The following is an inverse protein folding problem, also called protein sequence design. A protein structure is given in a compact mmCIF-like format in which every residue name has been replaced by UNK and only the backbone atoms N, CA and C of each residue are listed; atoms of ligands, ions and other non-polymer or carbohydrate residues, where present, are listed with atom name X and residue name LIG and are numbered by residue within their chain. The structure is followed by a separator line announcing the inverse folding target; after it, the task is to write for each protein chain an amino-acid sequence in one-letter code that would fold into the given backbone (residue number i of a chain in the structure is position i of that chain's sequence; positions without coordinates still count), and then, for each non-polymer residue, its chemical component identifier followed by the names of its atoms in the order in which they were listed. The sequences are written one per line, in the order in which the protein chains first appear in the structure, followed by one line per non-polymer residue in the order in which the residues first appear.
data_IF_522662607016
#
_entry.id   IF_522662607016
#
_cell.length_a   1.000
_cell.length_b   1.000
_cell.length_c   1.000
_cell.angle_alpha   90.00
_cell.angle_beta   90.00
_cell.angle_gamma   90.00
#
_symmetry.space_group_name_H-M   'P 1'
#
loop_
_entity.id
_entity.type
_entity.pdbx_description
1 polymer ?
#
# COMPACT_ATOMS: atom_id res chain seq x y z
N UNK A 1 -56.98 -27.00 -33.40
CA UNK A 1 -55.49 -27.99 -33.12
C UNK A 1 -55.24 -27.74 -32.11
N UNK A 2 -54.75 -29.08 -31.25
CA UNK A 2 -54.07 -29.67 -29.97
C UNK A 2 -54.18 -28.79 -28.80
N UNK A 3 -54.64 -29.03 -27.87
CA UNK A 3 -54.31 -28.84 -26.39
C UNK A 3 -53.75 -30.31 -25.83
N UNK A 4 -52.99 -30.07 -25.25
CA UNK A 4 -52.13 -31.31 -24.25
C UNK A 4 -51.91 -30.70 -23.01
N UNK A 5 -53.06 -31.46 -21.89
CA UNK A 5 -53.21 -31.59 -20.68
C UNK A 5 -52.69 -32.52 -20.58
N UNK A 6 -51.53 -33.01 -19.22
CA UNK A 6 -51.35 -33.82 -18.60
C UNK A 6 -51.23 -34.51 -17.41
N UNK A 7 -51.97 -34.91 -16.77
CA UNK A 7 -52.60 -35.13 -15.39
C UNK A 7 -51.61 -36.60 -14.72
N UNK A 8 -51.66 -35.84 -13.39
CA UNK A 8 -51.79 -37.24 -12.33
C UNK A 8 -51.27 -38.36 -12.18
N UNK A 9 -50.86 -39.36 -11.45
CA UNK A 9 -50.45 -40.64 -10.54
C UNK A 9 -50.03 -41.05 -10.01
N UNK A 10 -50.64 -40.72 -8.75
CA UNK A 10 -49.55 -41.55 -7.23
C UNK A 10 -50.56 -41.98 -7.06
N UNK A 11 -49.84 -43.80 -6.93
CA UNK A 11 -50.20 -44.37 -5.94
C UNK A 11 -49.17 -45.26 -5.58
N UNK A 12 -48.87 -45.38 -4.12
CA UNK A 12 -49.17 -46.37 -2.97
C UNK A 12 -48.79 -47.76 -3.13
N UNK A 13 -48.25 -48.36 -2.24
CA UNK A 13 -48.14 -50.01 -2.84
C UNK A 13 -47.33 -50.44 -1.24
N UNK A 14 -47.20 -50.18 0.39
CA UNK A 14 -47.01 -50.99 1.43
C UNK A 14 -46.19 -51.93 1.51
N UNK A 15 -44.85 -52.17 2.15
CA UNK A 15 -44.48 -53.45 2.88
C UNK A 15 -44.53 -54.49 2.88
N UNK A 16 -43.21 -55.43 3.16
CA UNK A 16 -43.47 -56.69 3.28
C UNK A 16 -42.25 -56.92 3.90
N UNK A 17 -41.93 -57.87 5.33
CA UNK A 17 -41.80 -58.36 6.35
C UNK A 17 -40.01 -59.02 6.28
N UNK A 18 -39.23 -58.64 7.25
CA UNK A 18 -38.15 -59.50 8.09
C UNK A 18 -37.30 -59.86 7.68
N UNK A 19 -35.89 -59.37 8.01
CA UNK A 19 -35.19 -60.90 9.52
C UNK A 19 -33.78 -60.28 9.75
N UNK A 20 -33.60 -60.07 10.84
CA UNK A 20 -32.15 -60.26 11.32
C UNK A 20 -30.99 -60.22 11.00
N UNK A 21 -30.16 -59.83 11.23
CA UNK A 21 -28.96 -60.41 12.55
C UNK A 21 -27.71 -59.44 12.37
N UNK A 22 -27.61 -59.64 13.51
CA UNK A 22 -26.02 -58.98 13.94
C UNK A 22 -24.52 -58.68 13.04
N UNK A 23 -24.09 -57.49 12.99
CA UNK A 23 -22.38 -57.92 12.80
C UNK A 23 -21.95 -56.53 13.48
N UNK A 24 -20.96 -56.77 14.89
CA UNK A 24 -20.42 -55.68 15.34
C UNK A 24 -19.88 -54.69 14.73
N UNK A 25 -20.18 -53.64 15.22
CA UNK A 25 -19.50 -52.65 14.81
C UNK A 25 -18.09 -52.22 15.51
N UNK A 26 -17.09 -53.14 15.32
CA UNK A 26 -15.56 -52.35 15.86
C UNK A 26 -15.42 -51.08 15.31
N UNK A 27 -15.60 -50.45 16.69
CA UNK A 27 -15.42 -48.97 16.58
C UNK A 27 -13.45 -49.02 16.64
N UNK A 28 -13.14 -48.96 15.66
CA UNK A 28 -11.78 -48.84 15.60
C UNK A 28 -11.67 -46.87 16.15
N UNK A 29 -11.25 -46.56 17.03
CA UNK A 29 -11.05 -45.63 17.39
C UNK A 29 -9.48 -45.40 16.95
N UNK A 30 -9.42 -44.64 16.41
CA UNK A 30 -8.30 -44.07 15.51
C UNK A 30 -8.27 -42.87 16.39
N UNK A 31 -6.64 -42.97 17.67
CA UNK A 31 -6.68 -42.36 18.29
C UNK A 31 -5.76 -41.49 17.04
N UNK A 32 -6.14 -40.41 16.81
CA UNK A 32 -4.84 -39.66 16.24
C UNK A 32 -4.46 -38.99 17.17
N UNK A 33 -2.68 -39.15 17.18
CA UNK A 33 -2.41 -38.52 18.09
C UNK A 33 -2.82 -37.07 18.62
N UNK A 34 -2.78 -36.41 19.29
CA UNK A 34 -3.26 -35.25 19.30
C UNK A 34 -1.99 -34.46 19.03
N UNK A 35 -2.14 -33.43 17.89
CA UNK A 35 -1.20 -32.90 17.95
C UNK A 35 -0.41 -32.19 18.58
N UNK A 36 0.68 -32.77 19.19
CA UNK A 36 1.78 -32.14 20.07
C UNK A 36 1.29 -30.71 19.71
N UNK A 37 1.16 -29.74 20.35
CA UNK A 37 2.03 -28.72 20.30
C UNK A 37 3.01 -28.61 20.32
N UNK A 38 4.03 -28.46 18.53
CA UNK A 38 5.46 -29.00 18.39
C UNK A 38 6.44 -28.09 19.26
N UNK A 39 6.50 -28.41 20.02
CA UNK A 39 7.91 -27.71 20.87
C UNK A 39 9.04 -27.33 20.07
N UNK A 40 9.10 -26.59 19.45
CA UNK A 40 10.56 -26.68 18.10
C UNK A 40 11.46 -27.13 18.49
N UNK A 41 11.57 -28.42 17.74
CA UNK A 41 13.04 -29.42 17.90
C UNK A 41 13.99 -29.05 18.65
N UNK A 42 14.45 -29.52 20.23
CA UNK A 42 15.70 -28.95 20.43
C UNK A 42 17.02 -28.97 19.55
N UNK A 43 17.45 -27.48 18.97
CA UNK A 43 18.57 -27.39 18.90
C UNK A 43 19.90 -28.23 19.38
N UNK A 44 20.08 -29.02 18.37
CA UNK A 44 21.08 -30.09 18.73
C UNK A 44 22.90 -29.07 19.28
N UNK A 45 23.15 -29.40 20.50
CA UNK A 45 24.47 -29.26 20.89
C UNK A 45 25.48 -28.84 19.40
N UNK A 46 25.68 -29.28 18.79
CA UNK A 46 26.54 -29.44 17.70
C UNK A 46 25.97 -28.34 16.98
N UNK A 47 24.82 -28.18 16.10
CA UNK A 47 24.17 -27.15 15.68
C UNK A 47 24.21 -25.69 16.51
N UNK A 48 24.28 -25.52 17.90
CA UNK A 48 24.41 -24.38 18.88
C UNK A 48 25.72 -23.58 18.85
N UNK A 49 26.81 -24.85 18.92
CA UNK A 49 28.07 -24.57 18.28
C UNK A 49 28.15 -23.75 17.87
N UNK A 50 27.96 -24.43 16.37
CA UNK A 50 28.04 -23.99 14.95
C UNK A 50 27.84 -22.55 14.72
N UNK A 51 26.39 -22.23 15.11
CA UNK A 51 25.64 -20.78 15.51
C UNK A 51 26.75 -20.36 15.89
N UNK A 52 27.30 -20.42 17.44
CA UNK A 52 27.99 -19.40 18.03
C UNK A 52 29.71 -19.54 17.36
N UNK A 53 29.76 -20.37 16.52
CA UNK A 53 31.04 -20.11 16.16
C UNK A 53 31.41 -19.40 14.67
N UNK A 54 29.82 -18.74 14.50
CA UNK A 54 29.80 -17.88 13.11
C UNK A 54 29.78 -16.42 13.33
N UNK A 55 30.19 -15.35 12.74
CA UNK A 55 30.12 -14.02 12.92
C UNK A 55 28.72 -13.55 12.92
N UNK A 56 28.57 -12.29 13.58
CA UNK A 56 27.28 -11.66 13.80
C UNK A 56 26.49 -11.76 12.39
N UNK A 57 27.57 -11.56 11.61
CA UNK A 57 26.83 -11.19 10.11
C UNK A 57 26.00 -12.27 9.53
N UNK A 58 26.55 -13.22 9.78
CA UNK A 58 26.53 -14.78 9.20
C UNK A 58 25.43 -15.24 10.51
N UNK A 59 25.29 -14.96 11.23
CA UNK A 59 23.94 -15.31 12.52
C UNK A 59 22.72 -14.50 11.98
N UNK A 60 22.87 -13.18 11.58
CA UNK A 60 22.03 -12.22 10.96
C UNK A 60 21.28 -13.11 9.55
N UNK A 61 22.67 -13.11 8.36
CA UNK A 61 21.97 -13.82 7.39
C UNK A 61 20.72 -15.05 7.60
N UNK A 62 21.64 -15.82 8.54
CA UNK A 62 21.25 -17.20 8.17
C UNK A 62 19.40 -16.93 9.30
N UNK A 63 19.39 -16.09 10.38
CA UNK A 63 17.60 -15.77 11.29
C UNK A 63 17.07 -15.41 9.89
N UNK A 64 17.56 -14.23 9.02
CA UNK A 64 16.29 -14.10 7.87
C UNK A 64 15.92 -14.69 6.90
N UNK A 65 17.42 -15.77 6.56
CA UNK A 65 16.78 -17.16 5.69
C UNK A 65 15.81 -17.86 6.21
N UNK A 66 15.92 -18.30 7.84
CA UNK A 66 15.12 -18.79 8.41
C UNK A 66 13.29 -18.10 8.29
N UNK A 67 13.54 -17.06 8.85
CA UNK A 67 11.91 -16.22 8.58
C UNK A 67 11.89 -16.26 7.19
N UNK A 68 12.00 -16.21 5.97
CA UNK A 68 12.06 -16.62 4.97
C UNK A 68 11.66 -17.76 4.56
N UNK A 69 12.11 -18.96 4.99
CA UNK A 69 11.83 -20.58 4.77
C UNK A 69 10.67 -20.58 5.46
N UNK A 70 10.12 -20.56 6.56
CA UNK A 70 9.15 -20.44 7.79
C UNK A 70 9.45 -21.23 8.94
N UNK A 71 10.13 -20.80 8.97
CA UNK A 71 11.60 -21.45 10.30
C UNK A 71 11.47 -20.46 11.05
N UNK A 72 10.17 -19.77 11.32
CA UNK A 72 9.95 -18.21 12.18
C UNK A 72 10.28 -19.15 14.12
N UNK A 73 10.34 -19.88 14.23
CA UNK A 73 9.76 -20.37 15.76
C UNK A 73 11.47 -20.69 15.79
N UNK A 74 12.21 -21.27 14.63
CA UNK A 74 13.40 -21.68 14.69
C UNK A 74 14.38 -20.42 14.99
N UNK A 75 13.84 -19.32 14.34
CA UNK A 75 14.81 -18.24 14.46
C UNK A 75 14.76 -17.78 15.95
N UNK A 76 13.16 -17.50 16.13
CA UNK A 76 12.98 -17.10 17.04
C UNK A 76 13.74 -17.23 18.89
N UNK A 77 14.11 -18.80 18.81
CA UNK A 77 14.81 -19.36 19.81
C UNK A 77 16.16 -19.14 19.48
N UNK A 78 16.64 -19.15 18.66
CA UNK A 78 17.93 -18.54 18.24
C UNK A 78 18.28 -17.19 18.53
N UNK A 79 17.34 -16.31 18.42
CA UNK A 79 17.93 -14.18 18.61
C UNK A 79 17.54 -14.39 19.98
N UNK A 80 16.67 -15.03 20.64
CA UNK A 80 16.61 -15.43 22.40
C UNK A 80 17.62 -16.11 23.04
N UNK A 81 17.97 -16.99 22.67
CA UNK A 81 18.70 -17.80 23.28
C UNK A 81 20.78 -17.28 23.41
N UNK A 82 20.84 -16.43 22.29
CA UNK A 82 21.95 -16.34 21.56
C UNK A 82 21.58 -14.68 21.38
N UNK A 83 21.39 -13.71 21.84
CA UNK A 83 21.11 -12.20 21.54
C UNK A 83 22.24 -11.86 20.60
N UNK A 84 22.06 -10.72 19.61
CA UNK A 84 22.86 -10.37 18.79
C UNK A 84 23.62 -8.70 19.49
N UNK A 85 25.11 -8.83 19.52
CA UNK A 85 26.01 -8.17 20.59
C UNK A 85 26.15 -7.12 19.06
N UNK A 86 27.21 -6.30 19.96
CA UNK A 86 27.91 -4.97 19.30
C UNK A 86 26.96 -3.71 18.76
N UNK A 87 27.59 -2.65 18.43
CA UNK A 87 26.97 -1.13 18.18
C UNK A 87 25.24 -1.21 17.54
N UNK A 88 25.23 -2.36 17.02
CA UNK A 88 23.99 -1.94 16.49
C UNK A 88 22.76 -3.65 16.47
N UNK A 89 23.47 -4.31 17.61
CA UNK A 89 22.51 -5.19 18.14
C UNK A 89 21.32 -5.11 18.68
N UNK A 90 20.91 -3.97 18.97
CA UNK A 90 19.64 -3.57 19.36
C UNK A 90 18.67 -3.35 18.13
N UNK A 91 19.35 -2.52 16.89
CA UNK A 91 18.56 -2.44 15.40
C UNK A 91 18.14 -4.07 14.73
N UNK A 92 19.38 -4.90 15.31
CA UNK A 92 19.36 -6.09 14.55
C UNK A 92 18.12 -7.20 14.85
N UNK A 93 18.18 -6.73 16.24
CA UNK A 93 17.37 -7.73 17.11
C UNK A 93 15.95 -7.31 16.35
N UNK A 94 15.75 -6.10 16.86
CA UNK A 94 14.17 -5.39 16.13
C UNK A 94 13.81 -5.48 14.91
N UNK A 95 14.75 -5.44 14.17
CA UNK A 95 14.76 -6.02 12.64
C UNK A 95 14.64 -7.64 12.09
N UNK A 96 15.23 -8.81 12.98
CA UNK A 96 14.78 -10.12 13.24
C UNK A 96 13.53 -9.98 13.80
N UNK A 97 13.21 -9.70 15.07
CA UNK A 97 11.49 -9.34 15.56
C UNK A 97 10.68 -9.27 14.84
N UNK A 98 10.94 -8.54 14.02
CA UNK A 98 9.73 -7.69 12.83
C UNK A 98 10.03 -9.04 11.73
N UNK A 99 11.08 -9.36 10.98
CA UNK A 99 10.48 -10.78 10.48
C UNK A 99 9.90 -11.91 10.69
N UNK A 100 9.64 -12.48 12.37
CA UNK A 100 9.57 -13.29 12.98
C UNK A 100 8.36 -13.39 13.13
N UNK A 101 7.87 -11.93 13.62
CA UNK A 101 6.25 -11.38 13.60
C UNK A 101 5.53 -11.67 12.48
N UNK A 102 5.94 -10.94 11.24
CA UNK A 102 5.90 -10.85 9.85
C UNK A 102 5.22 -12.34 8.99
N UNK A 103 6.22 -13.53 9.50
CA UNK A 103 6.29 -14.84 9.16
C UNK A 103 5.22 -15.24 10.05
N UNK A 104 4.54 -14.97 11.35
CA UNK A 104 3.46 -15.55 12.02
C UNK A 104 2.35 -14.90 11.60
N UNK A 105 2.30 -13.61 10.58
CA UNK A 105 1.27 -13.27 10.57
C UNK A 105 0.80 -12.18 11.39
N UNK A 106 1.67 -11.80 12.42
CA UNK A 106 1.47 -10.57 12.76
C UNK A 106 2.26 -9.25 12.80
N UNK A 107 0.79 -8.80 12.01
CA UNK A 107 1.78 -8.02 10.81
C UNK A 107 2.00 -6.51 11.16
N UNK A 108 0.84 -6.08 12.70
CA UNK A 108 0.97 -5.10 13.62
C UNK A 108 2.03 -5.04 14.49
N UNK A 109 2.41 -6.48 14.85
CA UNK A 109 3.31 -6.61 16.06
C UNK A 109 4.93 -6.51 15.02
N UNK A 110 4.72 -7.10 13.76
CA UNK A 110 6.02 -6.39 12.81
C UNK A 110 6.16 -4.80 12.65
N UNK A 111 4.78 -4.44 12.45
CA UNK A 111 5.37 -3.07 12.23
C UNK A 111 5.71 -1.90 13.42
N UNK A 112 5.35 -2.12 14.49
CA UNK A 112 5.79 -2.15 15.53
C UNK A 112 7.39 -2.27 15.59
N UNK A 113 7.70 -3.06 15.69
CA UNK A 113 9.39 -3.56 15.66
C UNK A 113 10.22 -2.85 14.73
N UNK A 114 9.67 -2.56 13.24
CA UNK A 114 10.66 -2.22 12.64
C UNK A 114 10.46 -0.65 12.54
N UNK A 115 9.51 0.05 13.18
CA UNK A 115 8.95 1.46 13.18
C UNK A 115 10.05 1.28 14.44
N UNK A 116 9.81 0.75 15.64
CA UNK A 116 11.36 1.17 17.23
C UNK A 116 12.76 0.96 16.37
N UNK A 117 12.99 0.30 15.27
CA UNK A 117 14.44 0.23 14.63
C UNK A 117 14.62 1.46 13.81
N UNK A 118 13.70 1.78 12.99
CA UNK A 118 13.82 3.23 12.47
C UNK A 118 13.74 4.33 13.27
N UNK A 119 13.09 4.64 14.62
CA UNK A 119 12.95 5.72 15.45
C UNK A 119 14.71 5.87 16.05
N UNK A 120 15.29 4.55 16.68
CA UNK A 120 16.81 4.82 16.62
C UNK A 120 17.78 4.95 15.23
N UNK A 121 17.57 4.36 14.16
CA UNK A 121 18.34 4.84 13.04
C UNK A 121 17.39 4.87 11.84
N UNK A 122 17.21 6.14 11.11
CA UNK A 122 16.26 6.54 10.20
C UNK A 122 16.87 6.25 8.90
N UNK A 123 18.07 5.67 8.90
CA UNK A 123 19.08 5.10 7.60
C UNK A 123 19.19 3.37 7.42
N UNK A 124 18.06 2.95 8.45
CA UNK A 124 18.11 1.09 7.95
C UNK A 124 17.20 0.85 6.53
N UNK A 125 18.06 1.14 5.74
CA UNK A 125 17.28 0.80 4.36
C UNK A 125 16.36 -0.47 3.77
N UNK A 126 16.99 -1.57 4.60
CA UNK A 126 16.34 -2.86 4.36
C UNK A 126 15.12 -2.68 5.53
N UNK A 127 15.25 -2.53 6.56
CA UNK A 127 14.32 -2.32 7.75
C UNK A 127 12.71 -1.36 6.78
N UNK A 128 13.14 -0.30 6.59
CA UNK A 128 12.20 0.23 6.03
C UNK A 128 11.49 -0.26 4.69
N UNK A 129 12.35 -1.02 4.06
CA UNK A 129 11.67 -1.63 2.59
C UNK A 129 10.58 -2.94 3.31
N UNK A 130 11.45 -3.83 4.50
CA UNK A 130 10.10 -4.44 5.20
C UNK A 130 9.20 -4.10 5.83
N UNK A 131 9.63 -2.71 6.49
CA UNK A 131 8.34 -1.87 7.00
C UNK A 131 7.30 -1.58 5.88
N UNK A 132 7.87 -1.00 4.81
CA UNK A 132 6.78 -0.56 3.86
C UNK A 132 6.53 -2.26 3.05
N UNK A 133 6.44 -2.82 2.59
CA UNK A 133 6.27 -4.41 2.72
C UNK A 133 5.10 -4.64 3.46
N UNK A 134 5.14 -4.37 4.69
CA UNK A 134 4.62 -4.68 5.57
C UNK A 134 3.26 -4.09 5.71
N UNK A 135 3.28 -2.69 5.88
CA UNK A 135 2.10 -2.01 5.67
C UNK A 135 1.26 -1.86 4.05
N UNK A 136 2.00 -2.40 3.40
CA UNK A 136 0.98 -2.95 2.26
C UNK A 136 0.14 -3.84 2.59
N UNK A 137 1.04 -4.95 2.96
CA UNK A 137 0.03 -6.22 3.37
C UNK A 137 -1.48 -5.70 4.54
N UNK A 138 -0.79 -4.27 5.59
CA UNK A 138 -2.07 -4.19 6.09
C UNK A 138 -3.05 -3.18 5.43
N UNK A 139 -2.42 -2.93 4.01
CA UNK A 139 -3.56 -2.07 3.04
C UNK A 139 -3.38 -0.38 3.88
N UNK A 140 -2.11 -0.49 4.83
CA UNK A 140 -2.13 1.57 4.66
C UNK A 140 -1.13 1.43 3.46
N UNK A 141 -1.50 2.15 2.62
CA UNK A 141 -0.82 2.19 1.41
C UNK A 141 -0.49 3.71 1.36
N UNK A 142 -0.79 4.56 1.85
CA UNK A 142 -0.62 5.90 2.24
C UNK A 142 0.79 5.68 2.98
N UNK A 143 0.94 5.04 3.86
CA UNK A 143 2.27 5.03 5.01
C UNK A 143 3.33 4.00 4.09
N UNK A 144 2.77 2.75 3.62
CA UNK A 144 4.04 2.08 2.96
C UNK A 144 4.37 3.20 1.75
N UNK A 145 3.43 3.83 0.84
CA UNK A 145 4.27 4.91 0.12
C UNK A 145 5.19 5.82 0.14
N UNK A 146 4.86 6.34 1.43
CA UNK A 146 5.78 7.44 2.28
C UNK A 146 7.12 6.68 2.79
N UNK A 147 6.96 5.14 2.93
CA UNK A 147 8.58 4.92 2.84
C UNK A 147 9.44 4.05 1.69
N UNK A 148 8.46 4.23 0.90
CA UNK A 148 9.25 3.67 -0.67
C UNK A 148 9.57 5.05 -1.17
N UNK A 149 8.84 5.83 -1.26
CA UNK A 149 9.33 7.86 -1.44
C UNK A 149 10.66 7.82 -0.96
N UNK A 150 10.65 7.79 0.61
CA UNK A 150 12.27 7.57 1.35
C UNK A 150 13.31 6.64 0.57
N UNK A 151 12.82 5.65 0.22
CA UNK A 151 14.02 4.43 0.11
C UNK A 151 14.06 4.68 -1.96
N UNK A 152 13.46 5.10 -2.16
CA UNK A 152 13.64 6.06 -3.95
C UNK A 152 14.69 6.64 -3.73
N UNK A 153 14.26 7.92 -2.99
CA UNK A 153 15.40 8.97 -2.80
C UNK A 153 16.85 8.68 -1.91
N UNK A 154 16.98 7.90 -1.30
CA UNK A 154 18.27 7.22 -0.40
C UNK A 154 18.97 6.23 -1.63
N UNK A 155 18.37 6.03 -2.99
CA UNK A 155 18.77 4.76 -3.75
C UNK A 155 20.02 5.21 -4.26
N UNK A 156 20.91 4.02 -4.39
CA UNK A 156 22.22 4.00 -4.93
C UNK A 156 22.83 4.68 -6.23
N UNK A 157 21.53 4.10 -6.69
CA UNK A 157 21.63 3.70 -8.03
C UNK A 157 20.46 3.87 -8.83
N UNK A 158 19.93 4.07 -10.29
CA UNK A 158 19.11 4.23 -11.06
C UNK A 158 18.22 3.26 -11.03
N UNK A 159 18.81 1.90 -10.94
CA UNK A 159 18.09 0.42 -10.99
C UNK A 159 17.74 0.22 -9.61
N UNK A 160 18.09 0.30 -8.70
CA UNK A 160 17.53 0.28 -7.12
C UNK A 160 16.03 1.45 -6.99
N UNK A 161 16.49 2.64 -7.52
CA UNK A 161 15.31 3.42 -7.66
C UNK A 161 14.22 3.37 -8.32
N UNK A 162 14.49 2.76 -9.46
CA UNK A 162 13.40 1.74 -10.62
C UNK A 162 12.61 0.54 -9.75
N UNK A 163 13.24 0.14 -8.75
CA UNK A 163 12.67 -1.21 -8.12
C UNK A 163 11.59 -0.70 -7.21
N UNK A 164 11.97 0.75 -6.45
CA UNK A 164 11.55 0.98 -5.68
C UNK A 164 10.41 1.64 -6.46
N UNK A 165 10.44 2.49 -7.66
CA UNK A 165 9.38 3.11 -8.01
C UNK A 165 8.36 1.76 -8.50
N UNK A 166 8.71 0.63 -8.88
CA UNK A 166 7.50 -0.28 -9.60
C UNK A 166 6.84 -1.09 -8.28
N UNK A 167 7.31 -0.72 -7.25
CA UNK A 167 6.28 -1.48 -6.10
C UNK A 167 5.41 0.04 -5.28
N UNK A 168 6.00 1.30 -5.83
CA UNK A 168 4.85 2.44 -5.61
C UNK A 168 3.57 2.15 -6.98
N UNK A 169 4.32 2.10 -8.11
CA UNK A 169 3.35 2.01 -9.03
C UNK A 169 2.61 0.85 -8.70
N UNK A 170 2.38 -0.37 -8.22
CA UNK A 170 1.98 -1.48 -7.49
C UNK A 170 0.75 -1.00 -6.73
N UNK A 171 1.43 -0.13 -5.25
CA UNK A 171 0.27 0.63 -4.77
C UNK A 171 -1.09 1.45 -5.34
N UNK A 172 0.03 2.20 -6.35
CA UNK A 172 -1.11 3.55 -6.93
C UNK A 172 -2.27 2.65 -6.91
N UNK A 173 -1.41 1.57 -7.93
CA UNK A 173 -2.39 0.43 -9.01
C UNK A 173 -3.98 -0.12 -8.08
N UNK A 174 -3.54 -0.51 -6.95
CA UNK A 174 -4.63 -0.74 -5.86
C UNK A 174 -5.51 0.18 -5.85
N UNK A 175 -5.86 1.56 -5.56
CA UNK A 175 -6.46 2.69 -5.50
C UNK A 175 -7.03 2.74 -6.56
N UNK A 176 -8.05 2.48 -7.06
CA UNK A 176 -9.33 2.65 -8.46
C UNK A 176 -9.42 4.36 -8.51
N UNK A 177 -9.27 4.95 -7.59
CA UNK A 177 -9.25 6.36 -7.55
C UNK A 177 -8.22 6.99 -7.07
N UNK A 178 -7.97 8.83 -8.43
CA UNK A 178 -7.32 9.56 -8.12
C UNK A 178 -7.75 10.56 -8.12
N UNK A 179 -7.13 12.18 -6.88
CA UNK A 179 -8.04 12.98 -6.64
C UNK A 179 -7.26 14.16 -6.82
N UNK A 180 -6.47 15.55 -7.56
CA UNK A 180 -6.05 16.35 -7.71
C UNK A 180 -6.46 17.54 -7.55
N UNK A 181 -6.43 18.77 -6.55
CA UNK A 181 -6.26 20.00 -6.44
C UNK A 181 -4.90 21.09 -6.09
N UNK A 182 -5.43 22.40 -7.00
CA UNK A 182 -4.71 23.11 -6.52
C UNK A 182 -5.67 24.56 -6.77
N UNK A 183 -4.35 25.97 -6.43
CA UNK A 183 -4.85 26.72 -6.14
C UNK A 183 -3.50 27.62 -6.13
N UNK A 184 -4.06 28.61 -7.40
CA UNK A 184 -2.85 30.10 -7.56
C UNK A 184 -3.21 31.44 -7.39
N UNK A 185 -2.47 32.15 -7.14
CA UNK A 185 -2.87 33.81 -7.39
C UNK A 185 -1.72 33.84 -8.73
N UNK A 186 -2.39 34.79 -9.10
CA UNK A 186 -2.01 35.04 -10.41
C UNK A 186 -1.80 36.67 -10.97
N UNK A 187 -1.34 37.43 -10.75
CA UNK A 187 -1.18 39.03 -10.75
C UNK A 187 -1.08 38.91 -12.35
N UNK A 188 -1.91 39.90 -12.85
CA UNK A 188 -2.17 40.47 -14.37
C UNK A 188 -2.37 41.69 -14.14
N UNK A 189 -1.16 42.45 -15.46
CA UNK A 189 -1.57 44.26 -15.86
C UNK A 189 -2.32 44.39 -16.30
N UNK A 190 -2.99 43.17 -17.15
CA UNK A 190 -3.89 44.19 -17.53
C UNK A 190 -5.07 42.90 -17.75
N UNK A 191 -5.92 42.89 -17.10
CA UNK A 191 -7.10 41.96 -17.32
C UNK A 191 -8.61 42.56 -18.25
N UNK A 192 -8.63 43.76 -18.49
CA UNK A 192 -9.78 44.23 -19.45
C UNK A 192 -8.86 44.09 -20.77
N UNK A 193 -7.86 44.31 -21.38
CA UNK A 193 -6.83 43.74 -22.39
C UNK A 193 -7.33 45.45 -23.36
N UNK A 194 -7.42 46.38 -21.95
CA UNK A 194 -7.23 47.82 -22.42
C UNK A 194 -6.23 48.82 -22.54
N UNK A 195 -6.50 50.11 -23.51
CA UNK A 195 -5.40 50.38 -23.63
C UNK A 195 -4.51 51.89 -22.77
N UNK A 196 -3.45 51.31 -22.83
CA UNK A 196 -2.28 52.43 -22.11
C UNK A 196 -2.86 54.20 -22.44
N UNK A 197 -3.09 54.48 -23.52
CA UNK A 197 -3.56 55.76 -24.03
C UNK A 197 -4.93 56.34 -23.70
N UNK A 198 -5.08 57.50 -22.84
CA UNK A 198 -6.47 57.77 -22.28
C UNK A 198 -7.15 58.93 -23.61
N UNK A 199 -6.29 58.69 -24.73
CA UNK A 199 -6.90 59.64 -25.84
C UNK A 199 -6.49 58.79 -26.74
N UNK A 200 -7.52 58.64 -27.50
CA UNK A 200 -7.16 58.15 -29.22
C UNK A 200 -8.06 59.48 -29.86
N UNK A 201 -6.86 58.86 -31.08
CA UNK A 201 -7.16 60.69 -32.20
C UNK A 201 -8.11 59.84 -33.42
N UNK A 202 -9.32 59.98 -33.50
CA UNK A 202 -10.08 59.62 -35.09
C UNK A 202 -10.63 60.82 -35.42
N UNK A 203 -9.74 60.60 -36.90
CA UNK A 203 -9.91 61.86 -37.52
C UNK A 203 -9.49 63.38 -37.20
N UNK A 204 -8.58 63.09 -36.50
CA UNK A 204 -7.54 64.50 -35.81
C UNK A 204 -8.52 64.48 -34.31
N UNK A 205 -9.21 64.11 -34.14
CA UNK A 205 -10.31 64.48 -33.24
C UNK A 205 -9.58 63.69 -31.87
N UNK A 206 -9.63 64.26 -30.59
CA UNK A 206 -8.95 63.47 -29.60
C UNK A 206 -10.46 63.06 -28.96
N UNK A 207 -10.45 61.57 -28.55
CA UNK A 207 -11.63 61.16 -27.58
C UNK A 207 -11.12 60.58 -26.72
N UNK A 208 -11.89 60.83 -25.65
CA UNK A 208 -11.39 60.34 -23.87
C UNK A 208 -11.67 58.89 -24.02
N UNK A 209 -11.01 58.00 -23.85
CA UNK A 209 -10.73 56.24 -23.61
C UNK A 209 -11.86 56.53 -22.32
N UNK A 210 -13.36 55.91 -22.46
CA UNK A 210 -14.16 55.73 -20.89
C UNK A 210 -13.39 54.12 -20.08
N UNK A 211 -13.91 54.88 -19.03
CA UNK A 211 -13.25 53.43 -18.46
C UNK A 211 -13.93 52.33 -18.24
N UNK A 212 -14.18 51.78 -19.42
CA UNK A 212 -14.55 50.62 -20.20
C UNK A 212 -13.17 49.92 -20.84
N UNK A 213 -12.48 50.58 -21.45
CA UNK A 213 -11.53 50.72 -22.07
C UNK A 213 -9.87 51.14 -21.89
N UNK A 214 -9.95 51.31 -20.88
CA UNK A 214 -8.68 51.46 -20.01
C UNK A 214 -7.93 50.63 -19.52
N UNK A 215 -6.57 50.00 -19.07
CA UNK A 215 -5.89 49.39 -18.89
C UNK A 215 -6.18 49.19 -17.38
N UNK A 216 -7.16 47.75 -16.78
CA UNK A 216 -6.91 47.68 -15.32
C UNK A 216 -6.22 46.73 -15.03
N UNK A 217 -5.13 46.78 -13.67
CA UNK A 217 -4.26 45.51 -13.04
C UNK A 217 -5.65 44.91 -11.97
N UNK A 218 -5.15 43.42 -12.47
CA UNK A 218 -6.60 42.67 -11.36
C UNK A 218 -5.34 41.68 -10.58
N UNK A 219 -5.79 41.39 -9.54
CA UNK A 219 -5.85 40.28 -8.85
C UNK A 219 -6.58 38.85 -9.16
N UNK A 220 -5.35 37.99 -9.89
CA UNK A 220 -6.43 36.77 -9.97
C UNK A 220 -6.35 35.47 -9.39
N UNK A 221 -7.38 35.13 -8.80
CA UNK A 221 -7.40 33.65 -8.34
C UNK A 221 -7.89 32.58 -8.96
N UNK A 222 -7.29 31.54 -9.47
CA UNK A 222 -7.52 30.78 -10.12
C UNK A 222 -7.38 29.54 -8.94
N UNK A 223 -8.22 28.35 -9.36
CA UNK A 223 -8.33 26.71 -8.46
C UNK A 223 -8.97 26.04 -9.91
N UNK A 224 -8.76 24.56 -8.96
CA UNK A 224 -9.23 23.79 -10.04
C UNK A 224 -9.13 22.14 -9.21
N UNK A 225 -9.71 21.16 -9.34
CA UNK A 225 -10.06 20.16 -9.10
C UNK A 225 -10.04 18.91 -10.03
N UNK A 226 -9.45 17.92 -10.13
CA UNK A 226 -9.49 17.06 -11.10
C UNK A 226 -9.74 15.50 -10.09
N UNK A 227 -10.62 14.53 -10.99
CA UNK A 227 -10.56 13.26 -10.60
C UNK A 227 -10.79 12.02 -11.43
N UNK A 228 -10.13 10.84 -11.06
CA UNK A 228 -9.97 9.90 -12.08
C UNK A 228 -10.57 8.87 -11.29
N UNK A 229 -11.20 7.47 -11.87
CA UNK A 229 -11.15 6.54 -11.80
C UNK A 229 -10.73 5.61 -12.57
N UNK A 230 -10.04 4.73 -12.14
CA UNK A 230 -9.82 3.07 -13.35
C UNK A 230 -10.65 1.85 -12.53
N UNK A 231 -10.45 0.78 -13.19
CA UNK A 231 -10.76 -0.65 -13.16
C UNK A 231 -10.31 -1.21 -13.84
N UNK A 232 -9.42 -2.03 -13.93
CA UNK A 232 -8.58 -3.19 -14.57
C UNK A 232 -9.96 -4.39 -14.89
N UNK A 233 -10.16 -4.37 -16.42
CA UNK A 233 -10.79 -5.73 -16.90
C UNK A 233 -10.37 -6.56 -17.24
N UNK A 234 -8.93 -7.11 -17.18
CA UNK A 234 -8.30 -8.35 -17.48
C UNK A 234 -7.04 -7.88 -17.03
N UNK A 235 -6.24 -9.44 -18.26
CA UNK A 235 -4.37 -8.86 -17.72
C UNK A 235 -3.71 -7.74 -18.17
N UNK A 236 -4.55 -7.32 -19.29
CA UNK A 236 -3.91 -5.55 -20.14
C UNK A 236 -4.98 -5.06 -20.55
N UNK A 237 -6.49 -5.06 -19.89
CA UNK A 237 -7.26 -3.85 -20.48
C UNK A 237 -7.56 -3.37 -19.19
N UNK A 238 -7.78 -2.03 -19.11
CA UNK A 238 -8.16 -1.03 -18.01
C UNK A 238 -9.34 -0.03 -18.42
N UNK A 239 -10.18 -0.30 -17.87
CA UNK A 239 -11.30 1.20 -18.20
C UNK A 239 -11.25 2.63 -17.17
N UNK A 240 -10.76 3.59 -18.04
CA UNK A 240 -10.77 4.70 -17.30
C UNK A 240 -11.85 5.96 -17.48
N UNK A 241 -12.15 6.53 -15.94
CA UNK A 241 -13.20 7.93 -16.26
C UNK A 241 -12.41 8.75 -15.58
N UNK A 242 -12.22 10.31 -16.08
CA UNK A 242 -11.52 11.14 -15.57
C UNK A 242 -12.19 12.40 -15.81
N UNK A 243 -12.63 13.68 -14.96
CA UNK A 243 -13.30 14.90 -14.77
C UNK A 243 -12.67 15.75 -14.41
N UNK A 244 -12.95 17.13 -14.55
CA UNK A 244 -12.44 18.21 -13.74
C UNK A 244 -13.12 19.55 -14.06
N UNK A 245 -12.94 20.32 -12.90
CA UNK A 245 -13.33 21.73 -12.75
C UNK A 245 -12.00 22.80 -12.58
N UNK A 246 -12.30 23.35 -13.32
CA UNK A 246 -11.35 24.93 -13.07
C UNK A 246 -11.79 25.96 -13.37
N UNK A 247 -11.60 26.66 -11.83
CA UNK A 247 -12.20 28.44 -12.28
C UNK A 247 -11.15 29.36 -12.25
N UNK A 248 -11.64 30.37 -12.65
CA UNK A 248 -10.52 31.74 -12.79
C UNK A 248 -11.31 32.91 -11.90
N UNK A 249 -11.26 33.81 -10.99
CA UNK A 249 -11.91 34.69 -10.89
C UNK A 249 -10.62 35.82 -10.41
N UNK A 250 -10.93 37.25 -11.24
CA UNK A 250 -9.79 38.11 -11.15
C UNK A 250 -11.24 39.72 -10.49
N UNK A 251 -10.52 39.98 -9.38
CA UNK A 251 -11.01 40.60 -8.54
C UNK A 251 -10.44 42.21 -9.41
N UNK A 252 -11.07 43.37 -9.69
CA UNK A 252 -10.53 44.57 -10.08
C UNK A 252 -9.51 45.28 -8.93
N UNK A 253 -8.64 44.99 -8.19
CA UNK A 253 -7.75 45.41 -6.83
C UNK A 253 -6.87 46.99 -8.16
N UNK A 254 -7.17 47.88 -7.77
CA UNK A 254 -6.16 48.85 -8.12
C UNK A 254 -5.34 48.64 -7.28
N UNK A 255 -4.54 47.50 -7.77
CA UNK A 255 -2.88 47.68 -7.09
C UNK A 255 -1.81 49.12 -7.14
N UNK A 256 -2.59 49.71 -7.62
CA UNK A 256 -2.06 51.42 -7.50
C UNK A 256 -2.04 52.27 -6.84
N UNK A 257 -1.97 52.01 -5.67
CA UNK A 257 -1.75 53.48 -4.59
C UNK A 257 -1.05 53.02 -3.84
#
# INVERSE_FOLDING_TARGET
MHALKFARGRKEGRAFWRALSCAAAVAVTLLLPAQAWANPAPILDSQAQAYQAMSELERIKLLIALCNSGQHELAANLVERYPLEGEFGANRKLFVDGMILKGRRDYKGAVKKFRAALADDPKLTLVRAELAKTLYILEEDDSAKHHLEQLMAAAPDQREAQGVKSFIDTIDARRPYSISAFASVAPNSNITNGTYNDTIYVNGIPFKVNGLSEETSGLGFAGGLNGAYSKRLGNNLSAIVAGGVTGRKYDDGDLTR
#
